data_IF_302492310290
#
_entry.id   IF_302492310290
#
_cell.length_a   1.000
_cell.length_b   1.000
_cell.length_c   1.000
_cell.angle_alpha   90.00
_cell.angle_beta   90.00
_cell.angle_gamma   90.00
#
_symmetry.space_group_name_H-M   'P 1'
#
loop_
_entity.id
_entity.type
_entity.pdbx_description
1 polymer ?
#
# COMPACT_ATOMS: atom_id res chain seq x y z
N UNK A 1 73.20 9.22 6.75
CA UNK A 1 71.94 8.51 6.62
C UNK A 1 70.73 9.51 5.91
N UNK A 2 71.19 10.07 4.96
CA UNK A 2 69.67 9.48 4.22
C UNK A 2 68.20 9.58 4.53
N UNK A 3 67.96 10.67 4.11
CA UNK A 3 67.58 11.27 2.91
C UNK A 3 66.83 10.47 1.93
N UNK A 4 65.41 10.44 1.24
CA UNK A 4 64.97 10.03 0.27
C UNK A 4 63.49 8.82 0.63
N UNK A 5 62.83 8.67 0.24
CA UNK A 5 61.51 9.00 -0.90
C UNK A 5 60.20 9.18 -0.69
N UNK A 6 59.98 10.06 -1.20
CA UNK A 6 58.50 10.38 -1.40
C UNK A 6 58.07 8.89 -2.35
N UNK A 7 56.93 8.53 -1.95
CA UNK A 7 56.17 7.91 -3.45
C UNK A 7 54.42 8.24 -2.83
N UNK A 8 53.84 8.83 -3.50
CA UNK A 8 52.43 9.21 -4.11
C UNK A 8 51.99 7.86 -4.62
N UNK A 9 51.03 7.28 -4.02
CA UNK A 9 50.00 6.74 -4.82
C UNK A 9 48.73 6.74 -3.97
N UNK A 10 47.37 6.94 -3.95
CA UNK A 10 46.88 6.85 -5.48
C UNK A 10 45.45 7.29 -5.17
N UNK A 11 44.96 8.41 -5.95
CA UNK A 11 43.51 9.04 -5.49
C UNK A 11 42.58 7.57 -6.29
N UNK A 12 41.80 7.15 -5.12
CA UNK A 12 40.89 6.56 -5.44
C UNK A 12 39.57 7.23 -4.64
N UNK A 13 39.23 8.28 -5.30
CA UNK A 13 38.06 8.98 -5.03
C UNK A 13 36.86 7.67 -5.06
N UNK A 14 36.21 7.20 -4.01
CA UNK A 14 35.30 6.40 -4.25
C UNK A 14 34.02 7.13 -3.93
N UNK A 15 33.33 7.62 -5.13
CA UNK A 15 32.02 8.25 -5.53
C UNK A 15 31.11 7.60 -5.21
N UNK A 16 30.79 7.57 -3.83
CA UNK A 16 29.81 7.03 -3.23
C UNK A 16 28.21 7.73 -4.01
N UNK A 17 28.48 6.82 -5.17
CA UNK A 17 27.12 7.40 -5.88
C UNK A 17 25.49 7.34 -4.63
N UNK A 18 25.46 7.95 -4.19
CA UNK A 18 24.05 8.40 -4.04
C UNK A 18 22.94 8.29 -4.56
N UNK A 19 21.71 7.26 -4.35
CA UNK A 19 20.69 7.50 -5.39
C UNK A 19 20.23 8.65 -5.35
N UNK A 20 19.56 9.63 -6.16
CA UNK A 20 18.66 10.43 -6.24
C UNK A 20 17.77 10.12 -5.10
N UNK A 21 17.23 11.00 -4.24
CA UNK A 21 15.75 10.60 -4.27
C UNK A 21 14.75 10.13 -5.03
N UNK A 22 14.23 10.62 -6.27
CA UNK A 22 13.69 9.69 -6.97
C UNK A 22 14.11 8.45 -7.63
N UNK A 23 15.11 8.04 -7.26
CA UNK A 23 15.92 6.72 -7.52
C UNK A 23 15.32 5.92 -6.43
N UNK A 24 15.31 6.18 -5.12
CA UNK A 24 14.90 5.76 -4.03
C UNK A 24 13.17 5.70 -4.00
N UNK A 25 12.76 6.62 -4.30
CA UNK A 25 11.38 6.65 -4.77
C UNK A 25 10.87 5.64 -5.86
N UNK A 26 11.81 4.82 -6.71
CA UNK A 26 11.50 4.49 -8.32
C UNK A 26 11.69 3.23 -7.72
N UNK A 27 12.38 2.85 -6.56
CA UNK A 27 12.94 1.33 -6.08
C UNK A 27 11.94 0.78 -4.97
N UNK A 28 11.43 2.07 -4.12
CA UNK A 28 10.16 1.21 -3.34
C UNK A 28 9.03 1.15 -4.30
N UNK A 29 8.24 1.87 -5.25
CA UNK A 29 7.61 1.76 -5.75
C UNK A 29 7.87 0.22 -7.18
N UNK A 30 9.21 0.08 -7.03
CA UNK A 30 9.33 -1.24 -8.16
C UNK A 30 9.17 -2.39 -7.05
N UNK A 31 9.76 -1.72 -6.04
CA UNK A 31 9.34 -3.39 -5.11
C UNK A 31 7.57 -3.56 -4.84
N UNK A 32 7.13 -2.41 -4.79
CA UNK A 32 5.71 -2.62 -4.46
C UNK A 32 5.04 -3.24 -5.87
N UNK A 33 5.80 -2.56 -7.11
CA UNK A 33 4.72 -3.21 -8.07
C UNK A 33 4.93 -5.14 -8.51
N UNK A 34 6.40 -5.37 -7.98
CA UNK A 34 7.18 -6.82 -8.25
C UNK A 34 6.24 -7.45 -6.46
N UNK A 35 5.95 -6.68 -5.84
CA UNK A 35 5.43 -7.67 -4.65
C UNK A 35 3.90 -7.84 -5.08
N UNK A 36 3.41 -7.37 -5.83
CA UNK A 36 2.13 -7.49 -6.09
C UNK A 36 1.59 -9.30 -6.88
N UNK A 37 3.26 -9.88 -7.12
CA UNK A 37 3.44 -10.82 -7.93
C UNK A 37 4.09 -12.08 -6.92
N UNK A 38 4.23 -11.61 -5.88
CA UNK A 38 5.07 -12.77 -4.42
C UNK A 38 3.38 -13.58 -4.21
N UNK A 39 2.56 -12.89 -4.07
CA UNK A 39 1.39 -13.59 -3.10
C UNK A 39 0.70 -15.09 -3.75
N UNK A 40 1.53 -15.15 -4.71
CA UNK A 40 0.97 -16.58 -5.82
C UNK A 40 1.79 -17.29 -6.30
N UNK A 41 2.71 -17.68 -5.96
CA UNK A 41 4.05 -18.35 -6.41
C UNK A 41 5.09 -18.87 -4.95
N UNK A 42 4.07 -19.27 -3.84
CA UNK A 42 4.81 -19.88 -2.85
C UNK A 42 5.43 -21.62 -3.25
N UNK A 43 6.22 -22.01 -4.08
CA UNK A 43 6.40 -23.05 -4.90
C UNK A 43 6.92 -23.32 -6.04
N UNK A 44 7.63 -22.43 -6.13
CA UNK A 44 9.29 -22.91 -7.10
C UNK A 44 10.53 -22.12 -6.38
N UNK A 45 11.44 -22.79 -7.18
CA UNK A 45 12.70 -21.98 -7.12
C UNK A 45 13.14 -22.63 -5.20
N UNK A 46 13.29 -23.69 -4.92
CA UNK A 46 14.30 -24.71 -4.20
C UNK A 46 15.19 -25.65 -5.68
N UNK A 47 16.80 -25.31 -5.33
CA UNK A 47 17.37 -25.80 -6.55
C UNK A 47 18.77 -25.06 -6.34
N UNK A 48 19.71 -25.15 -6.20
CA UNK A 48 21.25 -25.17 -6.56
C UNK A 48 21.62 -23.93 -7.25
N UNK A 49 22.65 -22.83 -7.50
CA UNK A 49 23.78 -23.18 -7.00
C UNK A 49 24.59 -23.44 -7.89
N UNK A 50 25.09 -22.69 -8.53
CA UNK A 50 26.39 -22.47 -9.34
C UNK A 50 27.03 -21.12 -9.93
N UNK A 51 28.44 -20.57 -9.79
CA UNK A 51 28.41 -19.13 -11.02
C UNK A 51 29.79 -19.91 -11.90
N UNK A 52 29.26 -18.80 -13.14
CA UNK A 52 30.53 -18.41 -13.42
C UNK A 52 30.94 -17.13 -14.07
N UNK A 53 32.11 -16.33 -13.46
CA UNK A 53 33.46 -16.20 -14.28
C UNK A 53 33.34 -15.31 -15.47
N UNK A 54 34.14 -14.40 -15.21
CA UNK A 54 34.21 -13.43 -16.73
C UNK A 54 35.89 -13.74 -17.23
N UNK A 55 35.98 -13.12 -18.56
CA UNK A 55 37.08 -12.54 -18.81
C UNK A 55 36.96 -12.03 -20.54
N UNK A 56 37.74 -10.71 -20.28
CA UNK A 56 38.52 -10.51 -21.93
C UNK A 56 38.15 -9.94 -23.02
N UNK A 57 38.39 -8.69 -23.71
CA UNK A 57 39.27 -8.79 -24.99
C UNK A 57 39.37 -7.57 -25.43
N UNK A 58 40.66 -7.07 -25.55
CA UNK A 58 40.56 -6.23 -27.31
C UNK A 58 40.82 -4.82 -27.28
N UNK A 59 41.38 -3.91 -28.13
CA UNK A 59 42.83 -3.93 -28.70
C UNK A 59 43.16 -2.28 -28.75
N UNK A 60 44.25 -2.40 -28.78
CA UNK A 60 45.04 -0.65 -29.42
C UNK A 60 45.53 -0.80 -30.72
N UNK A 61 45.75 0.36 -31.36
CA UNK A 61 47.07 0.49 -32.22
C UNK A 61 47.06 1.90 -32.75
N UNK A 62 48.23 2.73 -32.33
CA UNK A 62 49.43 2.76 -33.54
C UNK A 62 49.25 3.69 -35.03
N UNK A 63 49.53 4.63 -35.49
CA UNK A 63 51.36 4.66 -35.09
C UNK A 63 52.14 5.88 -36.16
N UNK A 64 52.73 7.15 -35.87
CA UNK A 64 53.81 7.84 -36.39
C UNK A 64 52.86 8.61 -37.41
N UNK A 65 53.29 9.74 -38.33
CA UNK A 65 55.16 10.16 -37.87
C UNK A 65 55.72 11.55 -38.58
N UNK A 66 56.22 12.70 -37.82
CA UNK A 66 57.08 13.49 -39.01
C UNK A 66 58.32 14.29 -38.41
N UNK A 67 59.25 14.78 -38.81
CA UNK A 67 60.38 15.20 -38.95
C UNK A 67 60.59 16.31 -39.95
N UNK A 68 61.74 17.59 -38.99
CA UNK A 68 62.57 17.88 -38.20
C UNK A 68 63.50 18.83 -38.53
N UNK A 69 63.81 20.39 -38.43
CA UNK A 69 64.74 20.95 -38.56
C UNK A 69 66.04 21.36 -37.97
N UNK A 70 66.76 21.81 -37.90
CA UNK A 70 67.94 22.41 -37.71
C UNK A 70 67.79 23.70 -37.76
N UNK A 71 67.98 24.63 -37.39
CA UNK A 71 67.83 26.41 -38.11
C UNK A 71 69.04 26.84 -37.66
N UNK A 72 69.09 28.52 -37.42
CA UNK A 72 70.57 29.33 -37.64
C UNK A 72 69.77 30.62 -36.67
N UNK A 73 71.12 30.68 -35.36
CA UNK A 73 71.17 32.15 -35.28
C UNK A 73 70.14 32.88 -34.66
N UNK A 74 69.82 32.94 -33.79
CA UNK A 74 68.86 34.37 -33.15
C UNK A 74 69.11 35.43 -33.12
N UNK A 75 68.19 36.55 -33.16
CA UNK A 75 68.03 38.20 -32.77
C UNK A 75 67.42 38.53 -31.63
N UNK A 76 67.83 39.37 -30.95
CA UNK A 76 67.32 39.83 -29.62
C UNK A 76 66.46 39.34 -28.37
N UNK A 77 67.03 39.34 -27.44
CA UNK A 77 66.17 38.47 -26.30
C UNK A 77 64.86 39.02 -26.27
N UNK A 78 64.10 37.75 -26.11
CA UNK A 78 62.52 37.55 -26.00
C UNK A 78 61.86 38.95 -24.89
N UNK A 79 60.70 39.39 -25.17
CA UNK A 79 59.82 40.20 -24.41
C UNK A 79 59.95 39.22 -23.07
N UNK A 80 59.85 39.85 -21.66
CA UNK A 80 59.77 38.89 -20.43
C UNK A 80 57.78 38.24 -20.26
N UNK A 81 58.25 37.10 -19.95
CA UNK A 81 56.84 35.96 -19.88
C UNK A 81 55.45 37.03 -19.28
N UNK A 82 54.82 36.96 -20.21
CA UNK A 82 53.41 37.53 -19.91
C UNK A 82 53.08 36.93 -18.77
N UNK A 83 52.49 37.47 -17.61
CA UNK A 83 52.32 37.20 -16.43
C UNK A 83 50.95 35.99 -16.53
N UNK A 84 51.35 34.92 -15.43
CA UNK A 84 50.32 33.68 -15.36
C UNK A 84 48.85 34.48 -15.34
N UNK A 85 48.10 33.30 -15.77
CA UNK A 85 46.73 33.60 -16.28
C UNK A 85 46.33 33.56 -14.72
N UNK A 86 44.94 34.32 -14.28
CA UNK A 86 44.63 34.24 -13.07
C UNK A 86 43.66 32.79 -12.57
N UNK A 87 43.65 32.64 -11.96
CA UNK A 87 43.14 30.99 -11.44
C UNK A 87 41.54 31.21 -11.73
N UNK A 88 41.16 30.22 -12.04
CA UNK A 88 39.38 30.14 -12.91
C UNK A 88 38.53 30.46 -11.81
N UNK A 89 37.58 31.31 -12.32
CA UNK A 89 36.32 31.27 -11.15
C UNK A 89 35.71 29.66 -10.65
N UNK A 90 35.40 30.44 -9.42
CA UNK A 90 34.48 29.31 -8.68
C UNK A 90 33.81 29.08 -8.78
N UNK A 91 33.30 27.69 -9.59
CA UNK A 91 32.23 26.99 -9.78
C UNK A 91 31.10 27.35 -8.86
N UNK A 92 29.63 28.27 -9.49
CA UNK A 92 28.29 28.74 -8.62
C UNK A 92 28.31 27.65 -8.29
N UNK A 93 27.78 27.71 -7.33
CA UNK A 93 26.52 27.10 -6.21
C UNK A 93 25.38 26.13 -7.27
N UNK A 94 25.10 25.06 -6.24
CA UNK A 94 24.13 24.01 -7.26
C UNK A 94 23.03 25.06 -6.81
N UNK A 95 21.82 24.84 -7.71
CA UNK A 95 20.50 25.68 -7.65
C UNK A 95 19.73 25.00 -6.41
N UNK A 96 18.63 25.33 -5.67
CA UNK A 96 18.07 24.96 -4.65
C UNK A 96 17.03 23.96 -5.22
N UNK A 97 16.46 23.13 -4.26
CA UNK A 97 15.61 22.03 -4.79
C UNK A 97 14.37 22.49 -4.59
N UNK A 98 13.72 22.47 -5.74
CA UNK A 98 11.90 22.43 -5.78
C UNK A 98 11.65 22.23 -4.44
N UNK A 99 9.87 22.72 -4.43
CA UNK A 99 9.53 22.65 -2.96
C UNK A 99 8.73 20.99 -3.59
N UNK A 100 8.20 20.42 -2.50
CA UNK A 100 6.98 19.13 -2.74
C UNK A 100 5.85 19.79 -3.17
N UNK A 101 5.60 19.18 -3.91
CA UNK A 101 4.01 19.20 -4.73
C UNK A 101 2.77 18.82 -4.01
N UNK A 102 2.02 19.83 -3.80
CA UNK A 102 0.74 19.65 -3.11
C UNK A 102 0.27 18.50 -2.72
N UNK A 103 -0.41 18.33 -1.19
CA UNK A 103 -1.37 16.84 -0.99
C UNK A 103 -2.53 17.23 -2.20
N UNK A 104 -2.88 16.31 -2.50
CA UNK A 104 -4.17 15.78 -3.07
C UNK A 104 -5.40 16.38 -2.47
N UNK A 105 -6.65 16.68 -3.26
CA UNK A 105 -7.50 16.60 -2.39
C UNK A 105 -8.15 15.24 -2.33
N UNK A 106 -9.11 15.49 -0.74
CA UNK A 106 -9.85 14.90 -0.30
C UNK A 106 -11.00 14.28 -1.36
N UNK A 107 -11.32 12.93 -1.76
CA UNK A 107 -11.96 12.95 -2.74
C UNK A 107 -13.53 13.28 -2.46
N UNK A 108 -14.93 13.21 -3.06
CA UNK A 108 -16.03 13.66 -2.49
C UNK A 108 -16.73 12.53 -1.62
N UNK A 109 -17.83 12.77 -1.09
CA UNK A 109 -18.65 12.11 -0.42
C UNK A 109 -19.47 11.15 -1.10
N UNK A 110 -19.70 10.00 -0.67
CA UNK A 110 -20.48 8.86 -1.32
C UNK A 110 -21.58 9.18 -1.41
N UNK A 111 -22.67 8.76 -2.74
CA UNK A 111 -23.90 8.63 -2.68
C UNK A 111 -24.90 8.15 -1.33
N UNK A 112 -26.04 8.72 -0.76
CA UNK A 112 -26.68 8.29 0.81
C UNK A 112 -27.07 7.04 0.37
N UNK A 113 -27.18 6.03 1.01
CA UNK A 113 -27.90 4.79 1.14
C UNK A 113 -29.01 4.79 1.08
N UNK A 114 -29.72 3.28 0.31
CA UNK A 114 -31.16 3.30 -0.03
C UNK A 114 -31.54 2.49 0.66
N UNK A 115 -30.64 2.15 1.80
CA UNK A 115 -32.16 1.30 3.38
C UNK A 115 -33.22 1.98 3.52
N UNK A 116 -34.82 1.16 3.52
CA UNK A 116 -35.60 1.56 4.03
C UNK A 116 -35.66 1.67 5.41
N UNK A 117 -34.63 0.79 6.21
CA UNK A 117 -34.59 0.10 7.19
C UNK A 117 -33.37 -0.09 7.46
N UNK A 118 -33.07 0.01 8.79
CA UNK A 118 -31.62 -0.25 9.92
C UNK A 118 -31.77 -0.27 10.84
N UNK A 119 -30.97 -1.29 11.96
CA UNK A 119 -30.69 -1.26 13.05
C UNK A 119 -29.48 -2.34 13.69
N UNK A 120 -28.67 -1.29 14.52
CA UNK A 120 -27.76 -2.31 15.71
C UNK A 120 -28.52 -3.39 16.22
N UNK A 121 -27.92 -4.18 16.61
CA UNK A 121 -28.71 -5.25 17.54
C UNK A 121 -28.11 -6.13 18.50
N UNK A 122 -27.97 -5.54 19.47
CA UNK A 122 -27.29 -6.60 20.28
C UNK A 122 -27.75 -7.68 20.80
N UNK A 123 -27.14 -8.94 20.89
CA UNK A 123 -26.83 -9.91 21.30
C UNK A 123 -28.30 -10.59 22.45
N UNK A 124 -28.40 -9.41 23.10
CA UNK A 124 -29.57 -9.36 23.80
C UNK A 124 -31.14 -9.37 22.95
N UNK A 125 -31.13 -9.23 21.86
CA UNK A 125 -32.03 -8.68 20.96
C UNK A 125 -33.19 -7.13 20.90
N UNK A 126 -31.87 -6.34 21.71
CA UNK A 126 -31.91 -5.04 21.94
C UNK A 126 -31.63 -4.51 20.96
N UNK A 127 -32.45 -3.07 20.21
CA UNK A 127 -32.27 -1.94 19.24
C UNK A 127 -30.75 -1.20 20.05
N UNK A 128 -29.68 -0.73 19.57
CA UNK A 128 -29.14 0.02 20.00
C UNK A 128 -29.66 1.40 19.61
N UNK A 129 -29.12 2.19 20.84
CA UNK A 129 -29.95 3.44 20.67
C UNK A 129 -29.16 3.96 19.72
N UNK A 130 -29.51 5.32 18.92
CA UNK A 130 -28.89 5.94 18.08
C UNK A 130 -28.00 5.55 16.40
N UNK A 131 -28.82 3.93 16.34
CA UNK A 131 -28.10 3.08 15.48
C UNK A 131 -28.71 1.90 14.79
N UNK A 132 -30.54 3.16 14.83
CA UNK A 132 -31.29 2.28 14.25
C UNK A 132 -32.18 3.28 13.50
N UNK A 133 -33.09 2.88 12.34
CA UNK A 133 -34.03 3.58 11.63
C UNK A 133 -35.22 2.80 11.33
N UNK A 134 -36.23 3.05 11.43
CA UNK A 134 -37.40 2.23 10.83
C UNK A 134 -37.68 1.06 11.48
N UNK A 135 -36.38 0.63 12.41
CA UNK A 135 -36.71 -0.49 13.57
C UNK A 135 -36.23 -0.13 15.18
N UNK A 136 -37.56 -0.61 15.36
CA UNK A 136 -37.45 -0.63 16.93
C UNK A 136 -37.17 -1.92 17.93
N UNK A 137 -37.11 -1.87 19.20
CA UNK A 137 -37.26 -3.25 19.99
C UNK A 137 -38.73 -3.99 20.02
N UNK A 138 -39.87 -2.96 19.67
CA UNK A 138 -40.93 -3.47 19.26
C UNK A 138 -41.15 -4.27 18.39
N UNK A 139 -40.33 -4.42 16.84
CA UNK A 139 -40.00 -5.03 15.79
C UNK A 139 -39.04 -6.11 15.96
N UNK A 140 -38.67 -6.30 16.83
CA UNK A 140 -37.60 -7.35 16.98
C UNK A 140 -37.92 -8.67 18.52
N UNK A 141 -37.87 -10.12 17.34
CA UNK A 141 -38.17 -10.95 18.86
C UNK A 141 -37.29 -11.60 18.82
N UNK A 142 -37.00 -12.30 20.01
CA UNK A 142 -35.83 -13.27 20.06
C UNK A 142 -37.30 -14.75 20.17
N UNK A 143 -36.62 -16.06 19.35
CA UNK A 143 -37.55 -16.92 19.80
C UNK A 143 -36.72 -18.41 19.99
N UNK A 144 -35.41 -18.27 19.61
CA UNK A 144 -34.51 -19.23 20.22
C UNK A 144 -33.00 -18.54 20.62
N UNK A 145 -32.08 -19.44 21.10
CA UNK A 145 -30.90 -18.55 21.05
C UNK A 145 -30.05 -18.33 20.04
N UNK A 146 -29.65 -17.32 19.51
CA UNK A 146 -28.65 -16.94 18.16
C UNK A 146 -30.26 -16.82 16.70
N UNK A 147 -31.37 -16.90 17.37
CA UNK A 147 -32.48 -16.29 16.33
C UNK A 147 -33.65 -15.37 16.70
N UNK A 148 -33.48 -14.33 15.66
CA UNK A 148 -34.19 -12.96 15.73
C UNK A 148 -34.98 -13.00 14.69
N UNK A 149 -36.63 -12.83 14.78
CA UNK A 149 -37.72 -12.99 14.16
C UNK A 149 -37.82 -10.81 14.19
N UNK A 150 -37.79 -10.36 12.79
CA UNK A 150 -38.08 -8.85 12.12
C UNK A 150 -39.64 -8.85 11.83
N UNK A 151 -40.35 -8.03 12.58
CA UNK A 151 -42.11 -7.44 11.98
C UNK A 151 -41.71 -6.20 11.80
N UNK A 152 -41.48 -5.84 10.25
CA UNK A 152 -41.37 -5.15 9.67
C UNK A 152 -42.25 -4.56 8.71
N UNK A 153 -43.74 -5.50 8.73
CA UNK A 153 -44.84 -4.97 7.95
C UNK A 153 -45.06 -3.61 7.92
N UNK A 154 -45.19 -3.06 9.16
CA UNK A 154 -45.37 -1.54 9.64
C UNK A 154 -44.71 -0.54 8.92
N UNK A 155 -43.42 -1.17 7.99
CA UNK A 155 -43.00 0.25 7.04
C UNK A 155 -42.97 -0.59 5.60
N UNK A 156 -44.06 -2.12 5.45
CA UNK A 156 -43.96 -2.13 3.98
C UNK A 156 -42.71 -3.57 3.65
N UNK A 157 -42.00 -3.56 4.45
CA UNK A 157 -40.77 -4.69 4.40
C UNK A 157 -41.59 -6.04 5.16
N UNK A 158 -41.15 -7.13 4.15
CA UNK A 158 -42.04 -8.71 4.39
C UNK A 158 -40.78 -9.46 3.64
N UNK A 159 -40.46 -10.79 4.30
CA UNK A 159 -40.09 -12.12 4.16
C UNK A 159 -40.05 -12.13 2.52
N UNK A 160 -41.07 -11.74 1.26
CA UNK A 160 -41.05 -11.54 0.19
C UNK A 160 -40.54 -10.61 -0.72
N UNK A 161 -40.46 -9.54 -0.26
CA UNK A 161 -39.73 -8.58 -0.45
C UNK A 161 -38.47 -7.40 -0.35
N UNK A 162 -38.27 -8.17 0.66
CA UNK A 162 -37.06 -7.11 1.76
C UNK A 162 -35.99 -8.32 0.88
N UNK A 163 -34.50 -7.15 0.49
CA UNK A 163 -33.25 -7.91 0.65
C UNK A 163 -32.44 -7.20 1.58
N UNK A 164 -32.33 -7.75 2.57
CA UNK A 164 -31.80 -7.64 3.63
C UNK A 164 -30.42 -7.85 3.91
N UNK A 165 -29.38 -7.18 4.19
CA UNK A 165 -28.11 -7.40 4.46
C UNK A 165 -27.72 -7.02 5.80
N UNK A 166 -26.56 -7.96 6.37
CA UNK A 166 -26.74 -7.89 7.93
C UNK A 166 -25.16 -8.45 8.11
N UNK A 167 -24.35 -7.72 8.99
CA UNK A 167 -22.84 -8.21 9.46
C UNK A 167 -23.22 -8.15 10.91
N UNK A 168 -22.12 -9.02 11.31
CA UNK A 168 -21.33 -9.43 13.03
C UNK A 168 -21.04 -8.19 13.31
N UNK A 169 -21.59 -7.50 14.41
CA UNK A 169 -20.82 -6.39 15.15
C UNK A 169 -20.11 -6.31 16.34
N UNK A 170 -18.84 -7.02 15.90
CA UNK A 170 -17.71 -6.91 16.90
C UNK A 170 -17.60 -6.25 18.08
N UNK A 171 -18.64 -4.91 18.27
CA UNK A 171 -18.27 -4.01 18.92
C UNK A 171 -19.40 -3.84 20.68
N UNK A 172 -19.45 -5.44 20.46
CA UNK A 172 -20.34 -5.94 21.16
C UNK A 172 -20.10 -6.75 22.94
N UNK A 173 -19.91 -6.42 24.28
CA UNK A 173 -19.53 -7.75 24.49
C UNK A 173 -19.55 -8.70 24.61
N UNK A 174 -20.42 -9.75 24.01
CA UNK A 174 -20.47 -11.02 23.77
C UNK A 174 -20.08 -11.73 22.66
N UNK A 175 -19.48 -10.75 21.33
CA UNK A 175 -19.34 -11.57 19.97
C UNK A 175 -17.67 -11.82 19.81
N UNK A 176 -17.82 -13.21 19.41
CA UNK A 176 -16.63 -13.68 18.95
C UNK A 176 -15.59 -13.20 18.13
N UNK A 177 -14.83 -13.53 17.60
CA UNK A 177 -13.93 -13.08 15.89
C UNK A 177 -14.92 -14.30 14.61
N UNK A 178 -14.67 -15.19 15.07
CA UNK A 178 -15.38 -16.33 13.53
C UNK A 178 -17.07 -16.41 14.44
N UNK A 179 -17.99 -15.72 14.94
CA UNK A 179 -19.44 -15.48 15.03
C UNK A 179 -19.67 -14.98 13.94
N UNK A 180 -20.74 -16.01 13.20
CA UNK A 180 -20.90 -15.75 11.29
C UNK A 180 -22.87 -15.65 11.68
N UNK A 181 -23.07 -15.05 10.41
CA UNK A 181 -24.24 -14.21 10.83
C UNK A 181 -24.57 -15.11 9.49
N UNK A 182 -25.95 -15.29 9.13
CA UNK A 182 -26.96 -15.62 8.51
C UNK A 182 -27.87 -15.21 8.49
N UNK A 183 -28.24 -14.54 7.44
CA UNK A 183 -29.57 -13.59 7.00
C UNK A 183 -30.73 -14.80 6.32
N UNK A 184 -31.67 -15.14 6.88
CA UNK A 184 -32.43 -15.95 6.76
C UNK A 184 -33.92 -15.50 6.14
N UNK A 185 -34.05 -14.74 4.87
CA UNK A 185 -35.33 -14.15 4.88
C UNK A 185 -36.03 -15.52 3.77
N UNK A 186 -36.72 -16.65 4.92
CA UNK A 186 -38.07 -17.18 4.10
C UNK A 186 -38.57 -17.26 5.28
N UNK A 187 -39.98 -17.24 4.52
CA UNK A 187 -40.88 -17.81 5.84
C UNK A 187 -41.41 -18.51 6.41
N UNK A 188 -40.85 -19.81 6.06
CA UNK A 188 -40.43 -21.20 6.22
C UNK A 188 -40.52 -21.71 7.34
N UNK A 189 -39.14 -21.45 7.89
CA UNK A 189 -38.23 -21.27 9.47
C UNK A 189 -39.81 -21.45 10.85
N UNK A 190 -39.89 -22.45 10.76
CA UNK A 190 -41.04 -22.78 11.95
C UNK A 190 -40.69 -21.94 13.65
N UNK A 191 -39.75 -21.59 13.25
CA UNK A 191 -39.58 -20.23 14.57
C UNK A 191 -40.39 -18.92 14.54
N UNK A 192 -40.23 -18.37 12.92
CA UNK A 192 -40.89 -16.72 12.82
C UNK A 192 -42.48 -17.12 12.65
N UNK A 193 -42.88 -16.05 12.71
CA UNK A 193 -44.12 -16.37 11.89
C UNK A 193 -44.25 -15.61 10.40
N UNK A 194 -44.97 -16.35 9.91
CA UNK A 194 -45.08 -16.18 8.41
C UNK A 194 -45.31 -14.71 7.98
N UNK A 195 -44.04 -14.05 6.99
CA UNK A 195 -43.82 -12.46 6.71
C UNK A 195 -43.02 -12.24 7.59
N UNK A 196 -42.60 -12.51 8.79
CA UNK A 196 -41.27 -11.97 9.26
C UNK A 196 -40.20 -12.36 9.04
N UNK A 197 -39.56 -11.60 8.61
CA UNK A 197 -37.62 -12.14 8.57
C UNK A 197 -36.95 -12.46 9.73
N UNK A 198 -35.92 -13.98 9.20
CA UNK A 198 -35.30 -14.84 10.45
C UNK A 198 -33.90 -13.86 10.01
N UNK A 199 -33.31 -13.95 11.15
CA UNK A 199 -31.49 -13.87 11.38
C UNK A 199 -31.19 -14.55 12.29
N UNK A 200 -30.43 -15.20 11.52
CA UNK A 200 -29.34 -17.04 12.93
C UNK A 200 -28.03 -16.42 12.41
N UNK A 201 -27.34 -16.10 14.38
CA UNK A 201 -26.32 -15.90 14.61
C UNK A 201 -25.33 -17.51 14.67
N UNK A 202 -23.95 -17.61 14.50
CA UNK A 202 -23.72 -18.80 14.69
C UNK A 202 -22.49 -18.61 15.46
N UNK A 203 -21.70 -19.93 16.11
CA UNK A 203 -20.37 -19.49 16.65
C UNK A 203 -19.40 -20.09 15.48
N UNK A 204 -18.00 -19.96 15.71
CA UNK A 204 -16.71 -20.50 15.01
C UNK A 204 -17.19 -21.85 14.64
N UNK A 205 -17.91 -22.98 15.59
CA UNK A 205 -18.12 -24.23 15.50
C UNK A 205 -18.94 -24.66 14.84
N UNK A 206 -20.30 -23.53 14.60
CA UNK A 206 -21.53 -23.62 13.36
C UNK A 206 -22.57 -24.10 14.80
N UNK A 207 -22.06 -24.01 15.89
CA UNK A 207 -23.31 -23.68 17.10
C UNK A 207 -24.34 -22.56 16.68
N UNK A 208 -24.98 -22.48 17.82
CA UNK A 208 -26.29 -21.20 17.84
C UNK A 208 -25.55 -20.17 18.90
N UNK A 209 -25.28 -19.45 18.57
CA UNK A 209 -24.82 -18.29 20.04
C UNK A 209 -25.17 -16.83 19.64
N UNK A 210 -25.97 -16.32 20.48
CA UNK A 210 -26.53 -14.89 20.16
C UNK A 210 -25.13 -13.88 20.27
N UNK A 211 -24.93 -13.73 18.93
CA UNK A 211 -23.80 -12.50 18.68
C UNK A 211 -25.06 -10.75 18.18
N UNK A 212 -23.87 -9.74 18.60
CA UNK A 212 -24.55 -8.55 18.27
C UNK A 212 -24.36 -8.34 16.80
N UNK A 213 -25.03 -7.42 15.87
CA UNK A 213 -25.10 -7.56 14.51
C UNK A 213 -26.09 -6.25 13.99
N UNK A 214 -25.03 -5.86 12.90
CA UNK A 214 -26.12 -4.57 12.23
C UNK A 214 -26.66 -4.95 11.07
N UNK A 215 -27.92 -4.80 11.03
CA UNK A 215 -28.87 -5.36 10.05
C UNK A 215 -29.67 -4.10 9.32
N UNK A 216 -29.14 -4.20 7.51
CA UNK A 216 -30.32 -2.96 6.65
C UNK A 216 -31.06 -4.10 6.08
N UNK A 217 -32.22 -3.12 5.32
CA UNK A 217 -33.03 -3.70 4.57
C UNK A 217 -33.43 -3.07 3.36
N UNK A 218 -33.37 -3.15 2.33
CA UNK A 218 -34.11 -2.22 0.98
C UNK A 218 -34.99 -3.14 0.19
#
# INVERSE_FOLDING_TARGET
MEAVKAQTEGNRMRIRHMPSPAMGVALVALFVALGGTGYAAGGAFSGDGDGLRAETAARRGARRVQRGPRGFTGARGPAGPRGTAGPAGSTGAAGERGAPGATGATGPQGPAGTAKAFASISSGGRVRAGHAFAITDANVSIRSRGYYCFDLSGVGITSANAVPIAAVDYSDDNTSSGDVLAVISSGDFNNCTAGQIGVRTYDDAGGFDPAGFTIAFM
#
